data_IF_926762275087
#
_entry.id   IF_926762275087
#
_cell.length_a   1.000
_cell.length_b   1.000
_cell.length_c   1.000
_cell.angle_alpha   90.00
_cell.angle_beta   90.00
_cell.angle_gamma   90.00
#
_symmetry.space_group_name_H-M   'P 1'
#
loop_
_entity.id
_entity.type
_entity.pdbx_description
1 polymer ?
#
# COMPACT_ATOMS: atom_id res chain seq x y z
N UNK A 1 22.59 1.52 10.72
CA UNK A 1 22.40 0.41 9.63
C UNK A 1 21.99 -1.09 10.67
N UNK A 2 22.20 -1.12 11.64
CA UNK A 2 21.98 -2.53 12.15
C UNK A 2 19.92 -2.32 12.29
N UNK A 3 19.60 -1.31 12.48
CA UNK A 3 18.08 -1.43 12.28
C UNK A 3 17.25 -1.28 11.37
N UNK A 4 17.69 -0.97 10.21
CA UNK A 4 17.42 -1.04 9.10
C UNK A 4 17.33 -2.30 8.48
N UNK A 5 18.04 -3.57 8.71
CA UNK A 5 17.92 -4.98 8.28
C UNK A 5 16.96 -5.49 9.41
N UNK A 6 16.89 -5.27 11.00
CA UNK A 6 15.74 -5.28 12.26
C UNK A 6 14.44 -5.64 11.30
N UNK A 7 14.57 -3.68 10.89
CA UNK A 7 13.10 -3.44 10.40
C UNK A 7 12.47 -4.27 8.96
N UNK A 8 13.70 -4.44 8.15
CA UNK A 8 13.22 -5.40 6.73
C UNK A 8 12.83 -6.29 7.37
N UNK A 9 13.54 -7.32 8.30
CA UNK A 9 12.98 -8.91 8.57
C UNK A 9 11.86 -8.48 9.09
N UNK A 10 11.52 -7.70 10.33
CA UNK A 10 10.37 -7.82 10.40
C UNK A 10 9.15 -7.28 9.69
N UNK A 11 9.01 -6.50 8.86
CA UNK A 11 8.09 -5.91 7.81
C UNK A 11 8.23 -7.14 6.91
N UNK A 12 8.59 -8.22 6.33
CA UNK A 12 8.67 -9.19 6.15
C UNK A 12 7.92 -10.26 6.88
N UNK A 13 8.69 -10.43 8.05
CA UNK A 13 7.70 -11.39 9.52
C UNK A 13 6.06 -11.05 9.29
N UNK A 14 6.02 -9.94 10.04
CA UNK A 14 4.40 -9.21 10.02
C UNK A 14 3.56 -9.81 8.70
N UNK A 15 3.89 -9.71 7.09
CA UNK A 15 3.23 -10.07 5.98
C UNK A 15 3.05 -11.54 6.00
N UNK A 16 4.66 -12.55 6.80
CA UNK A 16 4.13 -13.87 6.34
C UNK A 16 3.45 -14.47 7.31
N UNK A 17 3.79 -13.90 8.40
CA UNK A 17 3.07 -14.44 9.79
C UNK A 17 1.26 -14.35 9.46
N UNK A 18 0.90 -12.85 8.49
CA UNK A 18 -0.81 -12.14 8.65
C UNK A 18 -1.02 -13.75 7.88
N UNK A 19 -0.24 -14.16 6.33
CA UNK A 19 -0.36 -15.10 5.27
C UNK A 19 -0.84 -16.46 6.44
N UNK A 20 -0.05 -16.31 7.42
CA UNK A 20 -0.01 -18.26 7.46
C UNK A 20 -1.45 -18.08 8.21
N UNK A 21 -1.83 -16.67 9.20
CA UNK A 21 -3.02 -17.31 9.89
C UNK A 21 -4.35 -17.57 9.20
N UNK A 22 -4.20 -16.98 8.19
CA UNK A 22 -5.56 -17.31 7.15
C UNK A 22 -4.78 -18.65 6.40
N UNK A 23 -3.43 -19.42 6.35
CA UNK A 23 -3.08 -20.38 5.40
C UNK A 23 -4.12 -21.76 6.42
N UNK A 24 -4.02 -21.43 7.69
CA UNK A 24 -3.82 -22.40 9.15
C UNK A 24 -5.19 -22.89 9.28
N UNK A 25 -6.27 -21.86 9.05
CA UNK A 25 -7.61 -22.06 8.62
C UNK A 25 -7.97 -23.32 7.89
N UNK A 26 -7.74 -24.64 8.27
CA UNK A 26 -7.90 -25.83 7.74
C UNK A 26 -9.78 -25.56 7.56
N UNK A 27 -10.49 -25.26 8.02
CA UNK A 27 -12.02 -24.94 7.26
C UNK A 27 -12.50 -24.21 6.56
N UNK A 28 -11.31 -23.68 6.02
CA UNK A 28 -11.15 -22.32 5.03
C UNK A 28 -10.57 -22.76 3.62
N UNK A 29 -11.29 -23.41 2.71
CA UNK A 29 -10.23 -23.99 1.69
C UNK A 29 -9.56 -23.31 1.01
N UNK A 30 -10.45 -21.64 0.43
CA UNK A 30 -9.82 -20.79 -0.28
C UNK A 30 -8.70 -20.40 -0.09
N UNK A 31 -8.28 -20.25 1.39
CA UNK A 31 -7.23 -19.77 2.14
C UNK A 31 -5.93 -20.76 2.17
N UNK A 32 -6.11 -22.00 2.08
CA UNK A 32 -5.37 -23.21 2.17
C UNK A 32 -4.41 -23.17 0.68
N UNK A 33 -3.73 -22.54 0.42
CA UNK A 33 -2.99 -22.39 -0.79
C UNK A 33 -1.18 -21.65 -0.37
N UNK A 34 -0.02 -22.42 -0.44
CA UNK A 34 1.00 -21.71 -0.23
C UNK A 34 1.51 -20.40 -0.93
N UNK A 35 0.58 -20.29 -2.35
CA UNK A 35 0.79 -19.05 -2.71
C UNK A 35 0.37 -17.66 -2.09
N UNK A 36 -0.44 -18.24 -1.06
CA UNK A 36 -1.08 -16.80 -0.11
C UNK A 36 0.25 -15.71 0.30
N UNK A 37 1.14 -16.81 1.22
CA UNK A 37 2.45 -16.14 1.82
C UNK A 37 3.09 -15.04 0.63
N UNK A 38 3.27 -15.53 -0.40
CA UNK A 38 3.98 -14.73 -1.75
C UNK A 38 3.27 -13.17 -2.27
N UNK A 39 2.55 -13.64 -2.12
CA UNK A 39 0.94 -12.72 -2.36
C UNK A 39 1.26 -11.78 -1.57
N UNK A 40 0.85 -11.89 -0.23
CA UNK A 40 1.09 -10.86 0.98
C UNK A 40 2.08 -10.36 0.29
N UNK A 41 3.74 -10.56 0.50
CA UNK A 41 4.77 -10.21 0.14
C UNK A 41 4.59 -8.74 -1.25
N UNK A 42 4.09 -9.93 -2.34
CA UNK A 42 4.57 -8.84 -3.63
C UNK A 42 3.42 -8.00 -3.47
N UNK A 43 2.31 -7.85 -2.64
CA UNK A 43 1.53 -6.76 -2.49
C UNK A 43 1.98 -6.24 -2.02
N UNK A 44 2.55 -6.28 -0.33
CA UNK A 44 2.60 -5.09 0.62
C UNK A 44 4.59 -4.07 -0.65
N UNK A 45 4.91 -4.76 -1.08
CA UNK A 45 5.99 -4.33 -2.28
C UNK A 45 5.94 -3.49 -2.82
N UNK A 46 4.57 -3.43 -3.75
CA UNK A 46 3.38 -2.88 -4.50
C UNK A 46 3.03 -1.34 -4.18
N UNK A 47 2.41 -1.80 -2.40
CA UNK A 47 1.78 -1.13 -2.62
C UNK A 47 2.31 0.52 -1.52
N UNK A 48 3.56 0.00 -0.66
CA UNK A 48 4.46 -0.16 0.02
C UNK A 48 4.91 1.44 -0.14
N UNK A 49 5.83 0.68 -1.68
CA UNK A 49 6.77 2.09 -1.91
C UNK A 49 5.92 2.62 -2.97
N UNK A 50 4.83 2.59 -3.29
CA UNK A 50 3.64 3.62 -4.37
C UNK A 50 3.15 4.53 -2.56
N UNK A 51 2.70 4.31 -1.98
CA UNK A 51 2.09 5.24 -0.84
C UNK A 51 3.46 5.93 -0.46
N UNK A 52 4.89 5.63 -0.80
CA UNK A 52 6.19 6.19 0.05
C UNK A 52 6.45 7.21 -1.35
N UNK A 53 5.98 6.94 -3.02
CA UNK A 53 5.92 7.73 -3.77
C UNK A 53 5.09 8.81 -3.91
N UNK A 54 3.87 8.47 -3.56
CA UNK A 54 3.09 9.76 -3.11
C UNK A 54 3.16 10.26 -1.87
N UNK A 55 3.81 10.18 -1.24
CA UNK A 55 3.90 10.81 0.39
C UNK A 55 5.79 11.51 -0.07
N UNK A 56 6.65 11.28 -0.80
CA UNK A 56 7.48 12.23 -1.43
C UNK A 56 7.17 12.99 -2.00
N UNK A 57 6.24 13.13 -3.15
CA UNK A 57 5.74 13.95 -3.98
C UNK A 57 5.04 15.07 -2.81
N UNK A 58 4.28 14.61 -2.43
CA UNK A 58 3.39 15.51 -1.05
C UNK A 58 4.64 16.63 -0.63
N UNK A 59 5.56 15.92 0.19
CA UNK A 59 6.76 16.72 0.86
C UNK A 59 7.15 17.22 -0.48
N UNK A 60 7.07 17.28 -1.65
CA UNK A 60 8.28 17.86 -2.58
C UNK A 60 7.55 18.97 -3.06
N UNK A 61 6.05 18.94 -2.77
CA UNK A 61 4.86 19.60 -3.16
C UNK A 61 4.48 20.50 -2.20
N UNK A 62 4.86 20.22 -0.61
CA UNK A 62 4.39 21.13 0.36
C UNK A 62 5.17 21.68 1.48
N UNK A 63 6.18 21.44 0.91
CA UNK A 63 7.64 21.17 1.93
C UNK A 63 8.65 22.20 0.62
N UNK A 64 9.85 22.96 1.49
CA UNK A 64 11.00 23.32 0.56
C UNK A 64 11.90 22.21 0.44
N UNK A 65 11.78 21.02 1.23
CA UNK A 65 12.70 19.60 0.95
C UNK A 65 12.64 19.11 -0.56
N UNK A 66 14.03 18.90 -0.91
CA UNK A 66 14.07 18.57 -2.69
C UNK A 66 14.47 17.04 -2.73
N UNK A 67 13.52 16.35 -2.87
CA UNK A 67 13.50 15.04 -3.23
C UNK A 67 14.23 14.80 -4.88
N UNK A 68 15.07 13.95 -4.74
CA UNK A 68 15.76 14.38 -6.11
C UNK A 68 14.93 12.36 -6.95
N UNK A 69 14.58 13.06 -8.28
CA UNK A 69 13.85 12.23 -8.77
C UNK A 69 14.58 10.60 -9.21
N UNK A 70 15.82 10.18 -8.80
CA UNK A 70 16.57 9.31 -8.59
C UNK A 70 15.60 8.35 -7.88
N UNK A 71 15.33 8.74 -6.65
CA UNK A 71 14.76 8.14 -5.86
C UNK A 71 12.95 7.75 -6.00
N UNK A 72 12.27 9.01 -6.51
CA UNK A 72 11.37 8.28 -7.13
C UNK A 72 11.28 7.22 -7.99
N UNK A 73 12.29 7.24 -8.96
CA UNK A 73 12.43 6.07 -10.17
C UNK A 73 12.79 5.09 -9.83
N UNK A 74 13.96 4.98 -8.60
CA UNK A 74 14.13 3.47 -8.29
C UNK A 74 12.71 3.01 -7.15
N UNK A 75 12.26 3.67 -6.92
CA UNK A 75 10.69 3.09 -6.31
C UNK A 75 9.74 2.43 -6.95
N UNK A 76 9.33 3.27 -7.94
CA UNK A 76 8.72 3.36 -9.42
C UNK A 76 9.50 1.70 -10.19
N UNK A 77 10.68 1.37 -10.41
CA UNK A 77 11.29 0.21 -10.48
C UNK A 77 10.60 -0.64 -9.51
N UNK A 78 10.85 -0.86 -8.30
CA UNK A 78 10.25 -1.78 -7.13
C UNK A 78 8.71 -1.80 -7.42
N UNK A 79 8.10 -0.89 -7.77
CA UNK A 79 6.27 -1.11 -7.40
C UNK A 79 5.85 -1.51 -8.80
N UNK A 80 7.03 -1.52 -9.84
CA UNK A 80 6.35 -2.20 -11.28
C UNK A 80 7.07 -3.67 -11.05
N UNK A 81 7.82 -3.91 -10.48
CA UNK A 81 8.42 -5.16 -11.26
C UNK A 81 7.82 -6.20 -9.59
N UNK A 82 7.31 -5.40 -8.56
CA UNK A 82 6.57 -6.24 -7.51
C UNK A 82 4.84 -6.15 -7.93
N UNK A 83 4.50 -5.64 -8.89
CA UNK A 83 3.07 -5.30 -9.12
C UNK A 83 2.96 -6.84 -10.46
N UNK A 84 4.28 -6.66 -11.21
CA UNK A 84 3.84 -8.09 -12.61
C UNK A 84 4.32 -9.31 -11.52
N UNK A 85 4.76 -9.52 -10.04
CA UNK A 85 4.67 -10.76 -9.36
C UNK A 85 3.53 -10.33 -8.86
N UNK A 86 2.92 -9.96 -8.83
CA UNK A 86 1.53 -10.08 -7.68
C UNK A 86 0.55 -10.11 -8.84
N UNK A 87 0.60 -9.87 -10.05
CA UNK A 87 -0.22 -10.29 -11.07
C UNK A 87 0.17 -11.40 -11.39
N UNK A 88 1.39 -12.12 -11.68
CA UNK A 88 1.32 -13.58 -12.32
C UNK A 88 0.93 -14.54 -10.74
N UNK A 89 1.55 -14.30 -9.75
CA UNK A 89 0.71 -14.99 -8.59
C UNK A 89 -0.89 -15.00 -8.78
N UNK A 90 -1.68 -13.51 -8.95
CA UNK A 90 -2.97 -14.22 -8.96
C UNK A 90 -3.15 -14.89 -10.08
N UNK A 91 -2.62 -15.18 -11.24
CA UNK A 91 -3.17 -15.64 -12.38
C UNK A 91 -2.84 -17.06 -12.12
N UNK A 92 -2.04 -17.43 -11.46
CA UNK A 92 -1.59 -18.85 -10.62
C UNK A 92 -2.34 -19.06 -9.93
N UNK A 93 -2.49 -18.42 -8.93
CA UNK A 93 -4.15 -18.83 -8.13
C UNK A 93 -5.65 -19.19 -9.24
N UNK A 94 -5.44 -18.02 -9.72
CA UNK A 94 -6.72 -18.18 -10.65
C UNK A 94 -6.94 -19.70 -11.27
N UNK A 95 -5.47 -20.13 -11.78
CA UNK A 95 -5.61 -21.21 -13.12
C UNK A 95 -5.27 -22.24 -11.66
N UNK A 96 -5.06 -22.45 -10.59
CA UNK A 96 -5.00 -23.40 -9.54
C UNK A 96 -6.48 -23.63 -9.22
N UNK A 97 -7.21 -22.80 -8.93
CA UNK A 97 -8.55 -22.60 -8.42
C UNK A 97 -9.97 -23.48 -9.11
N UNK A 98 -9.48 -22.94 -10.50
CA UNK A 98 -10.14 -23.52 -11.39
C UNK A 98 -9.64 -24.70 -12.57
N UNK A 99 -8.97 -24.81 -12.48
CA UNK A 99 -8.13 -26.18 -13.18
C UNK A 99 -8.27 -27.58 -12.21
N UNK A 100 -8.18 -27.74 -11.07
CA UNK A 100 -8.86 -28.48 -10.04
C UNK A 100 -10.16 -28.15 -9.46
N UNK A 101 -11.51 -29.14 -9.83
CA UNK A 101 -12.74 -29.20 -9.78
C UNK A 101 -12.18 -29.38 -8.46
N UNK A 102 -12.06 -28.98 -6.90
CA UNK A 102 -11.91 -28.85 -5.52
C UNK A 102 -13.30 -28.04 -4.95
N UNK A 103 -13.09 -28.09 -3.64
CA UNK A 103 -13.93 -27.61 -2.68
C UNK A 103 -13.90 -26.02 -2.81
N UNK A 104 -12.37 -25.79 -3.33
CA UNK A 104 -12.24 -24.42 -3.55
C UNK A 104 -12.73 -23.63 -4.63
N UNK A 105 -12.81 -24.22 -5.47
CA UNK A 105 -13.35 -23.62 -6.80
C UNK A 105 -14.98 -22.86 -6.19
N UNK A 106 -15.94 -23.41 -5.52
CA UNK A 106 -17.13 -22.47 -5.07
C UNK A 106 -16.74 -21.16 -4.68
N UNK A 107 -15.99 -20.83 -3.65
CA UNK A 107 -15.21 -19.82 -3.52
C UNK A 107 -14.80 -19.03 -4.65
N UNK A 108 -14.01 -19.59 -5.50
CA UNK A 108 -13.58 -18.98 -6.51
C UNK A 108 -14.66 -18.60 -7.78
N UNK A 109 -15.49 -19.55 -7.57
CA UNK A 109 -16.63 -19.09 -8.78
C UNK A 109 -17.58 -17.56 -8.26
N UNK A 110 -17.96 -18.05 -6.79
CA UNK A 110 -18.45 -16.60 -6.36
C UNK A 110 -17.58 -15.31 -6.31
N UNK A 111 -16.46 -15.06 -6.50
CA UNK A 111 -15.50 -14.53 -6.25
C UNK A 111 -15.80 -14.02 -7.80
N UNK A 112 -15.66 -14.33 -8.97
CA UNK A 112 -15.29 -14.18 -10.49
C UNK A 112 -16.47 -14.37 -11.46
N UNK A 113 -17.32 -14.70 -11.01
CA UNK A 113 -18.93 -15.30 -11.74
C UNK A 113 -19.74 -14.55 -11.01
N UNK A 114 -19.93 -15.35 -9.50
CA UNK A 114 -21.26 -15.30 -8.75
C UNK A 114 -21.77 -17.01 -8.54
N UNK A 115 -22.52 -16.88 -8.13
CA UNK A 115 -22.66 -18.40 -6.95
C UNK A 115 -24.26 -18.38 -6.50
N UNK A 116 -25.50 -19.20 -7.27
CA UNK A 116 -26.86 -19.33 -7.23
C UNK A 116 -27.25 -17.80 -7.37
N UNK A 117 -26.93 -17.21 -8.08
CA UNK A 117 -27.43 -15.82 -7.84
C UNK A 117 -27.16 -14.82 -7.35
N UNK A 118 -26.27 -14.75 -6.28
CA UNK A 118 -25.01 -14.06 -5.89
C UNK A 118 -24.27 -13.67 -6.59
N UNK A 119 -23.72 -11.82 -6.42
CA UNK A 119 -22.71 -11.47 -7.45
C UNK A 119 -22.07 -10.37 -6.78
N UNK A 120 -22.73 -10.31 -5.28
CA UNK A 120 -21.88 -9.38 -4.39
C UNK A 120 -20.24 -8.60 -5.01
N UNK A 121 -19.33 -9.68 -5.05
CA UNK A 121 -18.15 -9.45 -5.06
C UNK A 121 -17.68 -9.34 -6.28
N UNK A 122 -18.29 -9.97 -7.56
CA UNK A 122 -18.23 -9.70 -8.81
C UNK A 122 -17.29 -8.31 -9.26
N UNK A 123 -18.21 -7.29 -9.19
CA UNK A 123 -17.92 -6.02 -9.34
C UNK A 123 -16.88 -5.38 -9.12
N UNK A 124 -16.39 -6.07 -7.45
CA UNK A 124 -14.89 -5.88 -6.76
C UNK A 124 -13.83 -6.18 -7.21
N UNK A 125 -13.17 -7.46 -7.55
CA UNK A 125 -12.48 -8.18 -8.23
C UNK A 125 -12.06 -8.06 -9.73
N UNK A 126 -12.98 -7.45 -10.50
CA UNK A 126 -12.49 -7.15 -11.56
C UNK A 126 -12.40 -5.59 -11.80
N UNK A 127 -12.64 -4.98 -10.86
CA UNK A 127 -12.24 -3.74 -11.10
C UNK A 127 -10.88 -3.52 -10.12
N UNK A 128 -10.28 -4.29 -9.15
CA UNK A 128 -9.31 -4.42 -8.82
C UNK A 128 -8.09 -5.17 -9.90
N UNK A 129 -8.64 -5.87 -10.51
CA UNK A 129 -7.82 -6.94 -11.60
C UNK A 129 -7.67 -5.84 -12.98
N UNK A 130 -8.87 -4.85 -12.92
CA UNK A 130 -8.36 -3.94 -14.24
C UNK A 130 -7.47 -2.79 -13.60
N UNK A 131 -7.74 -2.27 -11.92
CA UNK A 131 -7.04 -0.83 -11.88
C UNK A 131 -5.64 -1.62 -11.42
N UNK A 132 -5.18 -2.92 -11.23
CA UNK A 132 -4.00 -3.32 -10.98
C UNK A 132 -2.71 -3.57 -12.34
N UNK A 133 -3.65 -4.05 -13.25
CA UNK A 133 -3.28 -4.46 -15.07
C UNK A 133 -3.15 -2.90 -15.35
N UNK A 134 -4.20 -1.62 -15.01
CA UNK A 134 -3.91 -0.26 -15.80
C UNK A 134 -2.98 0.43 -15.16
N UNK A 135 -2.57 0.07 -13.67
CA UNK A 135 -1.58 0.29 -13.43
C UNK A 135 -0.03 -0.20 -13.73
N UNK A 136 0.16 -1.45 -14.04
CA UNK A 136 1.25 -2.04 -14.04
C UNK A 136 1.56 -1.56 -15.63
N UNK A 137 0.16 -1.19 -16.70
CA UNK A 137 0.55 -0.76 -17.94
C UNK A 137 1.15 0.90 -18.01
N UNK A 138 0.98 1.42 -17.17
CA UNK A 138 1.04 3.11 -16.87
C UNK A 138 2.65 2.84 -16.51
N UNK A 139 2.83 1.99 -15.42
CA UNK A 139 4.57 1.81 -14.52
C UNK A 139 5.23 1.14 -15.96
N UNK A 140 4.87 0.56 -16.87
CA UNK A 140 5.74 -0.34 -17.75
C UNK A 140 5.71 0.89 -19.09
N UNK A 141 5.36 1.92 -19.23
CA UNK A 141 5.08 2.63 -20.30
C UNK A 141 6.35 4.05 -20.17
N UNK A 142 7.02 4.61 -20.92
CA UNK A 142 7.79 5.64 -20.32
C UNK A 142 6.71 6.55 -19.82
N UNK A 143 5.52 6.96 -20.05
CA UNK A 143 4.74 7.89 -19.43
C UNK A 143 4.89 7.68 -17.84
N UNK A 144 5.00 6.72 -17.34
CA UNK A 144 5.36 6.63 -15.37
C UNK A 144 6.96 7.37 -15.09
N UNK A 145 7.20 8.20 -16.13
CA UNK A 145 8.43 8.82 -15.92
C UNK A 145 8.00 10.38 -15.54
N UNK A 146 7.26 10.76 -15.69
CA UNK A 146 6.15 12.13 -15.99
C UNK A 146 5.43 11.86 -14.78
N UNK A 147 5.88 12.99 -13.75
CA UNK A 147 5.37 12.49 -11.98
C UNK A 147 3.80 12.52 -11.95
N UNK A 148 2.96 12.69 -13.24
CA UNK A 148 1.59 13.15 -12.65
C UNK A 148 1.36 12.04 -13.37
N UNK A 149 1.61 11.09 -13.99
CA UNK A 149 1.29 9.68 -14.60
C UNK A 149 1.73 8.82 -13.41
N UNK A 150 2.97 8.81 -12.72
CA UNK A 150 3.85 8.19 -11.41
C UNK A 150 2.43 7.77 -10.40
N UNK A 151 1.84 9.34 -10.47
CA UNK A 151 1.06 9.19 -8.80
C UNK A 151 -0.25 8.65 -9.64
N UNK A 152 -0.47 8.74 -10.84
CA UNK A 152 -2.01 8.10 -11.16
C UNK A 152 -1.81 6.40 -11.09
N UNK A 153 -0.72 6.01 -11.91
CA UNK A 153 -0.13 5.12 -11.18
C UNK A 153 -0.28 3.83 -10.09
N UNK A 154 0.15 5.03 -9.60
CA UNK A 154 0.44 4.34 -7.88
C UNK A 154 -0.78 4.70 -6.71
N UNK A 155 -1.74 5.94 -7.27
CA UNK A 155 -3.04 5.77 -6.89
C UNK A 155 -3.97 4.31 -6.77
N UNK A 156 -3.88 3.93 -8.89
CA UNK A 156 -4.65 2.72 -9.05
C UNK A 156 -4.01 1.09 -8.48
N UNK A 157 -2.40 1.50 -7.97
CA UNK A 157 -2.06 0.15 -7.54
C UNK A 157 -2.54 -0.07 -6.01
N UNK A 158 -2.28 1.27 -5.47
CA UNK A 158 -2.72 1.21 -3.90
C UNK A 158 -4.19 0.85 -3.79
N UNK A 159 -5.08 0.66 -4.35
CA UNK A 159 -6.61 1.23 -4.33
C UNK A 159 -6.66 -0.30 -5.12
N UNK A 160 -6.31 -0.92 -6.15
CA UNK A 160 -6.30 -1.83 -6.70
C UNK A 160 -6.11 -2.80 -5.74
N UNK A 161 -4.77 -3.24 -4.88
CA UNK A 161 -4.12 -4.16 -3.87
C UNK A 161 -5.11 -4.11 -2.82
N UNK A 162 -5.46 -2.61 -2.16
CA UNK A 162 -6.57 -2.81 -1.25
C UNK A 162 -7.93 -3.50 -1.72
N UNK A 163 -8.21 -3.60 -2.71
CA UNK A 163 -9.59 -4.15 -3.00
C UNK A 163 -9.37 -5.65 -2.96
N UNK A 164 -8.25 -6.33 -4.22
CA UNK A 164 -7.76 -6.80 -3.85
C UNK A 164 -7.87 -8.23 -3.08
N UNK A 165 -7.23 -7.78 -1.87
CA UNK A 165 -6.87 -7.91 -0.46
C UNK A 165 -7.97 -8.30 0.36
N UNK A 166 -8.60 -7.14 0.66
CA UNK A 166 -9.86 -6.68 1.08
C UNK A 166 -11.09 -7.83 0.72
N UNK A 167 -11.98 -7.56 -0.62
CA UNK A 167 -12.92 -8.17 -1.07
C UNK A 167 -12.76 -9.44 -2.23
N UNK A 168 -11.18 -9.54 -2.37
CA UNK A 168 -10.86 -10.53 -3.27
C UNK A 168 -10.00 -11.57 -2.66
N UNK A 169 -9.76 -11.88 -1.63
CA UNK A 169 -9.35 -12.48 -0.42
C UNK A 169 -9.77 -12.41 0.87
N UNK A 170 -9.80 -11.90 1.70
CA UNK A 170 -10.69 -11.81 3.38
C UNK A 170 -11.77 -12.22 2.74
N UNK A 171 -13.01 -12.04 1.82
CA UNK A 171 -14.65 -11.74 1.67
C UNK A 171 -14.77 -13.59 1.17
N UNK A 172 -14.48 -13.33 0.32
CA UNK A 172 -14.15 -15.04 -0.46
C UNK A 172 -14.03 -16.33 0.49
N UNK A 173 -12.80 -16.00 1.65
CA UNK A 173 -12.44 -16.99 1.98
C UNK A 173 -13.64 -17.84 3.00
N UNK A 174 -14.72 -16.56 3.39
CA UNK A 174 -15.99 -16.80 4.30
C UNK A 174 -16.98 -17.65 3.77
N UNK A 175 -16.80 -17.38 2.04
CA UNK A 175 -18.05 -17.53 1.76
C UNK A 175 -17.66 -18.67 0.55
N UNK A 176 -18.54 -20.13 0.11
CA UNK A 176 -19.41 -20.20 0.91
C UNK A 176 -19.25 -20.54 2.74
N UNK A 177 -20.61 -20.75 3.52
CA UNK A 177 -19.91 -21.09 4.81
C UNK A 177 -19.56 -22.68 4.61
N UNK A 178 -18.64 -23.32 5.79
CA UNK A 178 -18.47 -24.66 5.68
C UNK A 178 -19.92 -25.75 5.61
N UNK A 179 -20.81 -24.71 5.71
CA UNK A 179 -22.41 -25.50 5.58
C UNK A 179 -22.99 -25.28 4.47
N UNK A 180 -21.87 -24.91 3.53
CA UNK A 180 -22.41 -24.33 1.97
C UNK A 180 -23.52 -22.92 1.67
N UNK A 181 -23.54 -22.39 3.07
CA UNK A 181 -24.42 -21.45 3.13
C UNK A 181 -23.94 -20.13 2.52
N UNK A 182 -24.43 -19.07 1.32
CA UNK A 182 -24.04 -18.04 1.10
C UNK A 182 -24.57 -16.80 1.63
N UNK A 183 -23.61 -15.90 2.21
CA UNK A 183 -23.70 -14.95 2.82
C UNK A 183 -23.25 -13.74 2.26
N UNK A 184 -23.97 -12.82 1.70
CA UNK A 184 -23.60 -12.05 1.10
C UNK A 184 -23.15 -10.40 1.84
N UNK A 185 -21.38 -9.81 1.76
CA UNK A 185 -21.28 -8.93 2.62
C UNK A 185 -21.31 -7.96 2.10
N UNK A 186 -21.70 -6.77 2.63
CA UNK A 186 -21.83 -5.17 2.42
C UNK A 186 -21.25 -4.33 3.41
N UNK A 187 -20.52 -3.49 3.25
CA UNK A 187 -19.78 -2.84 4.32
C UNK A 187 -21.09 -1.84 5.02
N UNK A 188 -21.32 -1.56 6.00
CA UNK A 188 -22.26 -0.86 6.70
C UNK A 188 -21.50 0.44 6.49
N UNK A 189 -22.25 1.26 7.40
CA UNK A 189 -21.89 2.96 7.03
C UNK A 189 -20.93 3.17 8.44
N UNK A 190 -21.01 2.55 9.32
CA UNK A 190 -20.17 2.48 10.48
C UNK A 190 -18.43 1.44 9.74
N UNK A 191 -18.89 0.48 9.52
CA UNK A 191 -17.25 0.03 8.81
C UNK A 191 -16.74 0.95 8.25
N UNK A 192 -17.42 1.67 7.37
CA UNK A 192 -17.23 2.82 6.06
C UNK A 192 -16.39 4.01 6.89
N UNK A 193 -17.31 4.38 7.73
CA UNK A 193 -16.70 5.22 9.05
C UNK A 193 -14.92 5.27 9.88
N UNK A 194 -15.41 4.07 10.20
CA UNK A 194 -14.00 3.33 10.81
C UNK A 194 -13.10 2.84 9.97
N UNK A 195 -13.07 2.80 9.19
CA UNK A 195 -11.93 2.57 7.84
C UNK A 195 -11.62 3.96 7.29
N UNK A 196 -12.08 4.90 7.04
CA UNK A 196 -11.73 6.04 6.66
C UNK A 196 -11.15 6.88 8.31
N UNK A 197 -11.64 6.52 9.21
CA UNK A 197 -10.87 6.67 10.46
C UNK A 197 -9.68 6.22 10.81
N UNK A 198 -9.28 4.96 10.31
CA UNK A 198 -7.60 4.60 10.24
C UNK A 198 -6.98 5.11 9.59
N UNK A 199 -7.63 5.43 8.60
CA UNK A 199 -6.94 6.08 7.26
C UNK A 199 -6.42 7.56 7.52
N UNK A 200 -7.47 8.44 8.14
CA UNK A 200 -6.99 9.64 8.58
C UNK A 200 -5.87 9.76 9.69
N UNK A 201 -6.03 8.50 11.26
CA UNK A 201 -5.45 8.89 12.26
C UNK A 201 -3.83 8.36 11.51
N UNK A 202 -3.56 7.49 10.34
CA UNK A 202 -2.51 7.19 9.65
C UNK A 202 -1.93 8.52 9.10
N UNK A 203 -2.61 9.36 8.21
CA UNK A 203 -2.21 10.47 7.55
C UNK A 203 -1.93 11.19 8.47
N UNK A 204 -2.54 11.51 9.56
CA UNK A 204 -2.45 12.68 10.61
C UNK A 204 -0.73 12.13 11.78
N UNK A 205 -0.87 10.88 11.86
CA UNK A 205 0.69 10.72 12.46
C UNK A 205 1.82 10.81 11.56
N UNK A 206 1.70 10.86 9.95
CA UNK A 206 2.66 10.94 9.04
C UNK A 206 2.88 12.63 8.82
N UNK A 207 1.27 13.33 9.06
CA UNK A 207 1.92 14.59 8.99
C UNK A 207 2.45 15.38 10.28
N UNK A 208 2.22 14.68 11.11
CA UNK A 208 2.77 15.30 12.55
C UNK A 208 4.55 14.83 12.31
N UNK A 209 4.70 13.71 12.12
CA UNK A 209 6.15 12.83 11.70
C UNK A 209 6.70 14.12 10.61
N UNK A 210 6.22 14.80 9.84
CA UNK A 210 6.52 15.66 8.77
C UNK A 210 7.49 16.73 8.91
N UNK A 211 6.59 17.28 10.06
CA UNK A 211 6.35 18.56 10.85
C UNK A 211 7.77 18.39 11.34
N UNK A 212 7.92 17.40 12.17
CA UNK A 212 9.23 16.96 13.29
C UNK A 212 10.23 16.77 12.23
N UNK A 213 10.56 15.56 11.33
CA UNK A 213 11.61 15.62 10.66
C UNK A 213 12.22 16.90 9.62
N UNK A 214 11.12 17.26 8.94
CA UNK A 214 12.10 18.33 7.54
C UNK A 214 12.45 19.38 8.45
N UNK A 215 12.14 20.13 9.59
CA UNK A 215 13.01 20.98 9.90
C UNK A 215 14.65 20.86 10.07
N UNK A 216 14.71 19.39 11.24
CA UNK A 216 15.73 18.92 11.62
C UNK A 216 16.48 18.21 10.34
N UNK A 217 16.30 17.76 9.60
CA UNK A 217 16.81 17.40 8.03
C UNK A 217 17.43 18.54 7.33
N UNK A 218 16.81 20.03 7.48
CA UNK A 218 16.64 21.39 6.89
C UNK A 218 17.69 21.57 7.93
N UNK A 219 18.32 21.73 9.21
CA UNK A 219 19.08 21.98 10.11
C UNK A 219 18.39 23.59 10.71
N UNK A 220 17.18 23.59 10.18
CA UNK A 220 16.53 25.29 10.88
C UNK A 220 15.77 25.29 12.34
N UNK A 221 15.60 24.12 13.01
CA UNK A 221 15.77 23.89 14.22
C UNK A 221 16.71 24.75 15.40
N UNK A 222 17.77 24.49 14.80
CA UNK A 222 19.04 25.63 16.13
C UNK A 222 18.88 26.91 15.53
N UNK A 223 18.53 27.08 14.04
CA UNK A 223 18.93 28.82 14.03
C UNK A 223 17.61 29.74 14.59
N UNK A 224 16.02 28.76 14.94
CA UNK A 224 14.87 29.02 15.40
C UNK A 224 15.56 29.33 17.12
N UNK A 225 16.26 28.53 17.44
CA UNK A 225 16.55 28.44 19.04
C UNK A 225 17.79 29.38 19.37
N UNK A 226 18.58 30.14 18.33
CA UNK A 226 19.65 31.08 18.35
C UNK A 226 19.25 32.18 18.34
N UNK A 227 18.03 32.69 17.19
CA UNK A 227 16.95 33.62 17.37
C UNK A 227 15.94 33.99 18.58
N UNK A 228 15.79 32.62 19.16
CA UNK A 228 14.92 33.35 20.28
C UNK A 228 15.68 33.09 21.67
N UNK A 229 17.19 32.81 21.47
CA UNK A 229 17.78 33.43 22.88
C UNK A 229 18.19 34.65 23.04
N UNK A 230 18.27 34.58 24.93
CA UNK A 230 18.09 36.09 25.61
C UNK A 230 19.06 36.84 24.08
N UNK A 231 18.86 38.31 24.28
CA UNK A 231 19.07 39.46 23.82
C UNK A 231 20.45 40.29 24.73
N UNK A 232 20.99 38.90 25.02
CA UNK A 232 22.28 39.62 26.37
C UNK A 232 23.34 39.51 25.79
N UNK A 233 23.75 38.72 24.50
CA UNK A 233 24.99 38.77 24.08
C UNK A 233 25.24 38.76 22.84
N UNK A 234 24.94 40.05 22.26
CA UNK A 234 25.64 40.70 21.09
C UNK A 234 26.49 41.63 21.03
N UNK A 235 27.52 41.13 21.14
CA UNK A 235 28.74 42.34 21.16
C UNK A 235 28.43 43.33 20.54
N UNK A 236 28.88 44.66 21.17
CA UNK A 236 28.45 45.76 20.64
C UNK A 236 29.83 46.25 19.80
N UNK A 237 29.91 46.54 18.65
CA UNK A 237 31.15 46.52 18.25
C UNK A 237 31.52 46.21 16.67
N UNK A 238 30.69 46.41 15.99
CA UNK A 238 31.19 46.72 14.57
C UNK A 238 30.40 47.42 13.82
N UNK A 239 30.78 48.67 13.29
CA UNK A 239 30.02 49.81 11.94
C UNK A 239 30.50 49.34 11.02
N UNK A 240 29.53 49.73 10.23
CA UNK A 240 29.84 49.41 8.87
C UNK A 240 31.06 50.34 8.24
N UNK A 241 32.18 50.35 7.81
CA UNK A 241 33.11 50.65 7.27
C UNK A 241 32.68 51.30 5.99
N UNK A 242 32.40 52.56 5.61
CA UNK A 242 31.95 53.35 4.17
C UNK A 242 33.23 53.04 3.37
N UNK A 243 33.30 52.86 2.20
CA UNK A 243 34.00 52.76 1.01
C UNK A 243 33.22 52.44 -0.15
#
# INVERSE_FOLDING_TARGET
IPFVFIGIFWAVSIHTVTAFLYVGLGGRPFWNSAIVGPRFIASAFTAGPAIIILALQAIRRFTTYRVPDKALLTLRSIVQVSMLINLFLLANEVFKEFYTDNLHVSSARYLFFGLHGYHALVPWIWTAIGFNVTAMVLLALPLSRGLRWLDAACILAIVGIWIEKGMGLVIPGFVPSPLGEIVEYTPTLNETLICLGIWAFGLLSYTVFLRMSVPILQGTLNQSNEAAGPASNRPAGLAPAKT
#
